data_IF_042470920103
#
_entry.id   IF_042470920103
#
_cell.length_a   1.000
_cell.length_b   1.000
_cell.length_c   1.000
_cell.angle_alpha   90.00
_cell.angle_beta   90.00
_cell.angle_gamma   90.00
#
_symmetry.space_group_name_H-M   'P 1'
#
loop_
_entity.id
_entity.type
_entity.pdbx_description
1 polymer ?
#
# COMPACT_ATOMS: atom_id res chain seq x y z
N UNK A 1 -20.49 3.56 21.97
CA UNK A 1 -21.79 3.22 21.18
C UNK A 1 -20.78 4.28 20.35
N UNK A 2 -21.39 3.49 18.53
CA UNK A 2 -20.79 4.11 17.51
C UNK A 2 -21.40 5.45 17.80
N UNK A 3 -21.06 6.92 17.19
CA UNK A 3 -21.63 7.88 17.31
C UNK A 3 -23.02 8.02 16.07
N UNK A 4 -23.91 8.59 15.90
CA UNK A 4 -24.65 9.02 14.35
C UNK A 4 -25.34 10.39 14.45
N UNK A 5 -24.81 10.67 13.26
CA UNK A 5 -25.33 12.21 12.83
C UNK A 5 -26.21 11.99 11.43
N UNK A 6 -26.75 13.63 11.62
CA UNK A 6 -26.93 13.74 10.59
C UNK A 6 -25.91 14.58 9.19
N UNK A 7 -26.03 14.14 8.14
CA UNK A 7 -25.18 15.17 6.88
C UNK A 7 -25.97 16.38 6.88
N UNK A 8 -25.72 17.31 7.82
CA UNK A 8 -26.38 18.75 8.15
C UNK A 8 -24.99 19.80 7.89
N UNK A 9 -23.92 19.40 7.74
CA UNK A 9 -22.62 19.90 8.04
C UNK A 9 -21.87 19.72 9.21
N UNK A 10 -22.37 19.18 10.10
CA UNK A 10 -21.97 18.22 11.80
C UNK A 10 -20.86 17.33 11.38
N UNK A 11 -21.02 16.52 9.99
CA UNK A 11 -20.47 15.69 9.77
C UNK A 11 -18.34 16.07 9.43
N UNK A 12 -18.76 17.45 9.36
CA UNK A 12 -17.39 17.76 9.24
C UNK A 12 -16.29 17.98 10.22
N UNK A 13 -16.45 17.83 11.60
CA UNK A 13 -16.16 17.67 12.68
C UNK A 13 -15.59 16.13 13.04
N UNK A 14 -16.18 15.62 12.74
CA UNK A 14 -15.93 14.24 12.41
C UNK A 14 -14.50 13.52 11.65
N UNK A 15 -14.51 14.48 10.10
CA UNK A 15 -13.79 14.36 9.40
C UNK A 15 -12.09 15.20 10.04
N UNK A 16 -12.36 16.13 10.47
CA UNK A 16 -10.89 16.66 11.13
C UNK A 16 -10.69 15.43 12.23
N UNK A 17 -11.47 15.24 13.15
CA UNK A 17 -11.15 14.31 14.02
C UNK A 17 -10.46 13.00 13.37
N UNK A 18 -10.73 12.51 12.39
CA UNK A 18 -10.17 11.68 11.62
C UNK A 18 -8.83 11.94 11.34
N UNK A 19 -8.97 12.88 10.59
CA UNK A 19 -7.46 13.70 10.10
C UNK A 19 -6.56 14.03 11.31
N UNK A 20 -6.93 14.18 12.29
CA UNK A 20 -6.03 14.55 13.49
C UNK A 20 -5.21 13.35 13.59
N UNK A 21 -5.61 12.04 13.84
CA UNK A 21 -4.80 10.60 14.17
C UNK A 21 -3.71 10.70 13.80
N UNK A 22 -3.81 11.05 12.04
CA UNK A 22 -2.57 10.73 11.21
C UNK A 22 -1.89 12.11 11.67
N UNK A 23 -1.87 13.17 12.34
CA UNK A 23 -0.75 14.45 12.22
C UNK A 23 -0.31 14.44 13.81
N UNK A 24 -0.55 13.24 14.70
CA UNK A 24 0.07 13.06 15.53
C UNK A 24 1.24 12.64 15.78
N UNK A 25 1.96 12.75 14.34
CA UNK A 25 3.36 11.82 14.73
C UNK A 25 4.19 12.51 15.45
N UNK A 26 3.96 11.70 16.30
CA UNK A 26 4.85 12.10 18.02
C UNK A 26 6.40 12.32 17.74
N UNK A 27 6.88 13.52 18.14
CA UNK A 27 8.04 14.17 17.93
C UNK A 27 9.41 13.13 18.38
N UNK A 28 8.74 12.61 19.52
CA UNK A 28 9.56 11.38 20.05
C UNK A 28 9.70 10.05 18.82
N UNK A 29 8.55 9.76 18.61
CA UNK A 29 8.65 8.73 17.55
C UNK A 29 9.82 9.22 16.28
N UNK A 30 9.58 10.04 15.36
CA UNK A 30 10.63 10.55 14.47
C UNK A 30 11.83 11.32 15.51
N UNK A 31 12.31 11.57 16.49
CA UNK A 31 13.34 11.49 16.98
C UNK A 31 14.09 10.26 17.09
N UNK A 32 13.13 8.96 17.81
CA UNK A 32 13.43 7.87 18.07
C UNK A 32 13.99 6.94 16.72
N UNK A 33 13.31 7.21 15.51
CA UNK A 33 13.76 6.98 14.54
C UNK A 33 14.60 7.39 13.85
N UNK A 34 14.91 8.61 13.82
CA UNK A 34 15.95 9.66 12.97
C UNK A 34 17.56 8.77 14.16
N UNK A 35 17.54 8.25 15.30
CA UNK A 35 18.57 7.99 16.38
C UNK A 35 18.70 6.41 15.21
N UNK A 36 18.05 5.94 15.42
CA UNK A 36 17.77 4.61 14.46
C UNK A 36 18.48 4.34 12.82
N UNK A 37 17.94 5.37 12.32
CA UNK A 37 18.20 5.34 10.68
C UNK A 37 19.88 6.08 10.96
N UNK A 38 20.58 6.93 12.06
CA UNK A 38 21.68 7.19 11.65
C UNK A 38 22.85 6.00 12.41
N UNK A 39 22.19 5.51 13.29
CA UNK A 39 22.95 4.02 13.54
C UNK A 39 23.11 3.01 12.75
N UNK A 40 21.87 3.14 12.16
CA UNK A 40 22.36 1.80 10.78
C UNK A 40 22.78 2.17 9.84
N UNK A 41 23.00 3.38 9.55
CA UNK A 41 23.55 3.78 8.61
C UNK A 41 25.08 3.58 8.61
N UNK A 42 25.33 4.07 10.09
CA UNK A 42 26.80 4.12 10.38
C UNK A 42 27.30 2.69 10.99
N UNK A 43 26.49 1.48 11.27
CA UNK A 43 27.05 0.52 11.88
C UNK A 43 26.52 -0.83 11.34
N UNK A 44 25.78 -0.46 9.94
CA UNK A 44 25.11 -1.71 9.42
C UNK A 44 24.73 -2.68 10.06
N UNK A 45 24.66 -4.26 9.95
CA UNK A 45 24.50 -4.82 10.50
C UNK A 45 24.19 -5.67 12.15
N UNK A 46 25.21 -4.87 12.55
CA UNK A 46 25.35 -4.82 13.82
C UNK A 46 24.37 -4.33 14.74
N UNK A 47 24.13 -2.66 13.94
CA UNK A 47 23.22 -1.88 14.73
C UNK A 47 21.70 -2.41 14.62
N UNK A 48 21.47 -3.44 13.04
CA UNK A 48 20.20 -4.12 13.19
C UNK A 48 20.08 -5.08 13.93
N UNK A 49 20.93 -6.15 14.14
CA UNK A 49 20.96 -7.13 15.36
C UNK A 49 20.64 -6.80 16.66
N UNK A 50 21.76 -5.49 16.75
CA UNK A 50 21.13 -5.30 17.98
C UNK A 50 19.99 -4.72 18.74
N UNK A 51 18.95 -3.76 17.55
CA UNK A 51 18.09 -3.39 17.98
C UNK A 51 16.80 -4.51 17.49
N UNK A 52 16.87 -5.35 16.57
CA UNK A 52 16.20 -6.62 16.34
C UNK A 52 16.26 -7.14 17.79
N UNK A 53 17.31 -7.55 18.67
CA UNK A 53 17.35 -8.13 19.86
C UNK A 53 16.61 -7.13 20.91
N UNK A 54 16.46 -5.87 20.89
CA UNK A 54 16.00 -4.82 21.77
C UNK A 54 14.40 -5.36 21.50
N UNK A 55 13.97 -5.55 20.63
CA UNK A 55 12.31 -4.46 20.32
C UNK A 55 11.85 -6.13 19.93
N UNK A 56 12.24 -6.91 19.09
CA UNK A 56 11.36 -7.82 18.31
C UNK A 56 12.21 -9.23 19.72
N UNK A 57 13.29 -9.86 19.43
CA UNK A 57 13.79 -10.99 20.26
C UNK A 57 15.21 -11.21 20.51
N UNK A 58 15.71 -11.36 21.66
CA UNK A 58 16.77 -10.92 22.53
C UNK A 58 17.97 -12.64 21.78
N UNK A 59 16.99 -13.49 21.51
CA UNK A 59 17.69 -14.86 20.77
C UNK A 59 17.43 -14.99 19.42
N UNK A 60 17.06 -14.16 18.59
CA UNK A 60 16.81 -14.25 17.17
C UNK A 60 17.87 -15.62 16.52
N UNK A 61 17.71 -16.54 16.18
CA UNK A 61 18.36 -17.77 15.93
C UNK A 61 19.18 -17.96 14.51
N UNK A 62 18.62 -17.22 13.67
CA UNK A 62 18.82 -16.51 12.27
C UNK A 62 19.05 -15.45 12.29
N UNK A 63 19.28 -14.74 11.43
CA UNK A 63 19.70 -13.25 11.01
C UNK A 63 19.13 -13.28 9.43
N UNK A 64 19.48 -14.21 8.43
CA UNK A 64 19.33 -14.07 7.55
C UNK A 64 18.74 -15.93 6.90
N UNK A 65 17.48 -15.97 6.32
CA UNK A 65 16.67 -17.55 6.68
C UNK A 65 17.25 -17.94 5.52
N UNK A 66 18.02 -19.43 6.09
CA UNK A 66 18.39 -20.01 4.77
C UNK A 66 17.31 -20.72 4.12
N UNK A 67 17.87 -20.46 2.61
CA UNK A 67 17.07 -21.04 1.75
C UNK A 67 16.12 -21.69 1.69
N UNK A 68 17.02 -23.21 2.42
CA UNK A 68 16.90 -24.82 2.32
C UNK A 68 15.39 -24.53 3.35
N UNK A 69 15.39 -23.48 4.91
CA UNK A 69 14.43 -23.56 5.56
C UNK A 69 12.87 -22.78 4.92
N UNK A 70 13.39 -22.14 3.90
CA UNK A 70 11.96 -21.50 2.64
C UNK A 70 11.79 -22.37 2.10
N UNK A 71 12.24 -23.74 1.34
CA UNK A 71 11.83 -24.43 0.48
C UNK A 71 11.18 -25.72 1.17
N UNK A 72 11.80 -25.44 2.38
CA UNK A 72 11.24 -26.76 3.21
C UNK A 72 9.74 -26.21 3.59
N UNK A 73 9.15 -25.54 3.98
CA UNK A 73 7.94 -24.84 4.31
C UNK A 73 7.16 -25.15 3.08
N UNK A 74 7.68 -25.90 1.92
CA UNK A 74 5.99 -26.38 0.78
C UNK A 74 6.30 -27.93 0.73
N UNK A 75 6.98 -28.05 1.70
CA UNK A 75 6.51 -29.68 1.70
C UNK A 75 6.27 -29.80 3.37
N UNK A 76 5.96 -29.65 4.30
CA UNK A 76 5.99 -29.12 5.87
C UNK A 76 4.31 -28.62 5.73
N UNK A 77 4.53 -27.92 4.94
CA UNK A 77 2.31 -26.97 5.42
C UNK A 77 1.36 -27.88 4.86
N UNK A 78 0.30 -27.48 6.06
CA UNK A 78 -0.81 -27.66 5.85
C UNK A 78 -1.52 -27.61 4.15
N UNK A 79 -1.80 -28.64 3.43
CA UNK A 79 -2.15 -28.96 2.22
C UNK A 79 -3.23 -27.79 1.90
N UNK A 80 -4.07 -27.43 3.08
CA UNK A 80 -5.38 -26.81 2.70
C UNK A 80 -5.11 -25.65 2.48
N UNK A 81 -3.87 -25.03 3.38
CA UNK A 81 -3.73 -23.82 3.51
C UNK A 81 -2.73 -23.70 2.15
N UNK A 82 -1.82 -24.08 1.74
CA UNK A 82 -0.76 -24.52 -0.04
C UNK A 82 -2.11 -24.07 -0.71
N UNK A 83 -3.43 -24.76 -0.87
CA UNK A 83 -4.39 -24.57 -1.89
C UNK A 83 -5.10 -23.68 -1.70
N UNK A 84 -5.68 -22.81 -0.35
CA UNK A 84 -6.24 -21.69 -0.65
C UNK A 84 -5.08 -20.71 -0.87
N UNK A 85 -3.78 -20.96 -0.61
CA UNK A 85 -2.99 -19.22 -1.04
C UNK A 85 -2.46 -19.68 -2.61
N UNK A 86 -2.39 -20.52 -3.19
CA UNK A 86 -2.37 -20.91 -4.25
C UNK A 86 -3.33 -20.23 -5.25
N UNK A 87 -4.90 -20.55 -4.50
CA UNK A 87 -5.79 -20.08 -5.50
C UNK A 87 -6.35 -18.31 -5.53
N UNK A 88 -5.81 -17.96 -4.11
CA UNK A 88 -4.91 -16.37 -4.11
C UNK A 88 -4.31 -16.17 -4.70
N UNK A 89 -3.35 -16.21 -5.05
CA UNK A 89 -1.98 -16.32 -6.07
C UNK A 89 -2.72 -16.03 -7.39
N UNK A 90 -3.04 -17.13 -7.76
CA UNK A 90 -3.83 -16.80 -9.12
C UNK A 90 -5.15 -15.86 -9.93
N UNK A 91 -5.48 -15.79 -8.75
CA UNK A 91 -6.63 -13.89 -8.75
C UNK A 91 -5.79 -12.93 -8.69
N UNK A 92 -4.90 -13.08 -7.96
CA UNK A 92 -4.13 -11.72 -7.80
C UNK A 92 -3.13 -11.75 -9.08
N UNK A 93 -2.32 -13.25 -9.46
CA UNK A 93 -1.61 -12.73 -10.60
C UNK A 93 -2.78 -12.18 -11.64
N UNK A 94 -4.32 -12.77 -12.44
CA UNK A 94 -4.52 -12.67 -13.58
C UNK A 94 -5.14 -11.14 -13.18
N UNK A 95 -5.38 -10.65 -12.26
CA UNK A 95 -5.65 -9.16 -12.37
C UNK A 95 -4.07 -8.41 -12.49
N UNK A 96 -3.26 -8.17 -11.41
CA UNK A 96 -2.14 -7.49 -12.19
C UNK A 96 -0.91 -7.59 -13.06
N UNK A 97 -1.48 -8.97 -14.09
CA UNK A 97 -1.20 -8.86 -15.29
C UNK A 97 -2.22 -8.05 -16.33
N UNK A 98 -3.10 -7.78 -15.82
CA UNK A 98 -3.49 -6.61 -16.94
C UNK A 98 -2.91 -5.19 -16.86
N UNK A 99 -2.47 -4.79 -15.59
CA UNK A 99 -1.85 -3.27 -15.54
C UNK A 99 -0.54 -3.82 -16.22
N UNK A 100 0.10 -4.97 -16.86
CA UNK A 100 1.20 -4.41 -16.91
C UNK A 100 1.54 -3.18 -18.38
N UNK A 101 2.29 -2.64 -18.39
CA UNK A 101 2.63 -1.86 -19.64
C UNK A 101 3.59 -2.16 -20.30
N UNK A 102 3.49 -1.92 -22.01
CA UNK A 102 4.74 -1.96 -22.89
C UNK A 102 5.65 -0.50 -22.85
N UNK A 103 6.49 -0.50 -23.62
CA UNK A 103 7.61 0.48 -24.31
C UNK A 103 6.72 1.02 -25.19
N UNK A 104 6.95 2.26 -25.92
CA UNK A 104 6.51 2.17 -27.20
C UNK A 104 7.70 3.06 -28.18
N UNK A 105 7.56 3.13 -29.33
CA UNK A 105 8.39 3.82 -30.02
C UNK A 105 7.82 4.51 -31.56
N UNK A 106 8.06 5.53 -31.95
CA UNK A 106 7.47 6.59 -33.09
C UNK A 106 8.52 6.49 -33.92
N UNK A 107 8.18 6.82 -34.74
CA UNK A 107 9.17 7.28 -36.17
C UNK A 107 8.62 7.87 -37.11
N UNK A 108 9.11 8.62 -38.08
CA UNK A 108 8.56 9.40 -38.84
C UNK A 108 9.16 9.55 -40.25
N UNK A 109 9.36 10.25 -41.06
CA UNK A 109 9.56 10.09 -42.91
C UNK A 109 11.29 11.14 -42.65
N UNK A 110 11.29 11.65 -40.98
CA UNK A 110 12.39 12.24 -41.19
C UNK A 110 13.62 11.04 -40.56
N UNK A 111 13.34 9.75 -40.35
CA UNK A 111 14.16 9.08 -39.42
C UNK A 111 14.40 9.81 -38.27
N UNK A 112 13.35 10.06 -37.36
CA UNK A 112 13.88 10.73 -35.82
C UNK A 112 12.90 9.25 -35.25
N UNK A 113 13.69 8.49 -34.05
CA UNK A 113 12.76 7.82 -33.44
C UNK A 113 12.92 8.47 -32.18
N UNK A 114 12.03 8.48 -31.43
CA UNK A 114 11.22 8.49 -30.51
C UNK A 114 10.41 7.63 -29.09
N UNK A 115 10.79 7.62 -28.02
CA UNK A 115 10.05 6.55 -27.18
C UNK A 115 10.38 6.03 -25.77
N UNK A 116 9.47 5.42 -25.23
CA UNK A 116 9.48 5.11 -24.00
C UNK A 116 10.03 3.60 -23.73
N UNK A 117 11.04 3.62 -22.84
CA UNK A 117 11.38 1.86 -22.58
C UNK A 117 10.85 2.05 -20.84
N UNK A 118 10.12 0.55 -20.63
CA UNK A 118 9.42 0.40 -19.65
C UNK A 118 10.18 -0.96 -18.96
N UNK A 119 11.01 -0.94 -17.80
CA UNK A 119 11.32 -2.62 -17.33
C UNK A 119 11.20 -2.16 -16.04
N UNK A 120 11.41 -3.21 -14.64
CA UNK A 120 11.14 -3.61 -13.58
C UNK A 120 12.74 -2.88 -12.91
N UNK A 121 12.25 -2.36 -11.07
CA UNK A 121 13.26 -2.10 -10.72
C UNK A 121 14.58 -3.15 -10.19
N UNK A 122 15.91 -3.01 -10.14
CA UNK A 122 16.97 -4.33 -10.03
C UNK A 122 16.37 -4.76 -8.85
N UNK A 123 16.11 -4.41 -7.44
CA UNK A 123 15.80 -4.48 -6.26
C UNK A 123 14.64 -3.85 -5.29
N UNK A 124 14.19 -5.03 -4.98
CA UNK A 124 12.89 -4.54 -4.30
C UNK A 124 12.32 -4.74 -2.86
N UNK A 125 12.78 -4.14 -1.67
CA UNK A 125 12.38 -4.70 -0.26
C UNK A 125 10.71 -5.01 0.12
N UNK A 126 10.72 -5.81 0.43
CA UNK A 126 9.27 -5.99 0.95
C UNK A 126 9.21 -5.98 2.47
N UNK A 127 8.85 -4.92 3.24
CA UNK A 127 8.40 -5.28 4.64
C UNK A 127 6.99 -6.27 5.22
N UNK A 128 7.21 -7.03 5.50
CA UNK A 128 6.20 -8.17 6.28
C UNK A 128 5.71 -7.99 8.01
N UNK A 129 4.94 -7.23 8.06
CA UNK A 129 4.83 -7.24 9.95
C UNK A 129 4.16 -8.79 10.52
N UNK A 130 4.88 -8.55 11.19
CA UNK A 130 4.86 -10.04 12.17
C UNK A 130 4.64 -9.40 13.94
N UNK A 131 4.55 -10.77 14.64
CA UNK A 131 4.62 -10.35 16.20
C UNK A 131 3.20 -11.04 16.47
N UNK A 132 2.19 -10.60 16.59
CA UNK A 132 0.70 -11.10 17.10
C UNK A 132 -0.03 -12.27 16.14
N UNK A 133 -0.01 -11.56 14.88
CA UNK A 133 -0.50 -12.04 13.62
C UNK A 133 0.76 -12.13 12.57
N UNK A 134 0.20 -13.45 11.85
CA UNK A 134 0.87 -13.66 10.45
C UNK A 134 0.47 -13.13 9.26
N UNK A 135 0.77 -12.34 8.66
CA UNK A 135 0.36 -11.86 7.64
C UNK A 135 1.23 -12.47 5.71
N UNK A 136 0.65 -13.72 5.62
CA UNK A 136 0.87 -14.48 4.59
C UNK A 136 0.10 -13.46 3.06
N UNK A 137 -0.92 -12.88 3.06
CA UNK A 137 -1.64 -12.19 2.47
C UNK A 137 -0.33 -10.71 1.83
N UNK A 138 0.08 -9.99 2.90
CA UNK A 138 1.14 -8.85 2.85
C UNK A 138 1.85 -9.47 1.62
N UNK A 139 2.54 -11.08 2.09
CA UNK A 139 4.01 -11.16 0.90
C UNK A 139 3.23 -11.41 -0.60
N UNK A 140 1.77 -11.68 -1.08
CA UNK A 140 1.30 -11.74 -2.11
C UNK A 140 1.12 -11.07 -2.43
N UNK A 141 0.44 -10.03 -2.10
CA UNK A 141 0.03 -8.71 -2.21
C UNK A 141 1.17 -7.68 -2.89
N UNK A 142 2.47 -7.84 -2.33
CA UNK A 142 3.17 -7.13 -2.66
C UNK A 142 4.42 -7.85 -3.41
N UNK A 143 4.77 -9.25 -3.52
CA UNK A 143 5.56 -9.77 -4.41
C UNK A 143 5.06 -10.27 -5.68
N UNK A 144 3.81 -10.74 -5.49
CA UNK A 144 3.30 -10.61 -6.97
C UNK A 144 3.55 -9.80 -8.10
N UNK A 145 2.64 -8.53 -7.77
CA UNK A 145 2.92 -7.53 -8.60
C UNK A 145 4.76 -7.34 -9.17
N UNK A 146 5.32 -7.33 -7.94
CA UNK A 146 6.62 -6.87 -8.32
C UNK A 146 7.18 -7.89 -9.02
N UNK A 147 6.78 -9.51 -9.04
CA UNK A 147 7.34 -10.25 -10.15
C UNK A 147 6.73 -10.11 -11.30
N UNK A 148 5.42 -9.71 -11.67
CA UNK A 148 4.97 -9.30 -12.68
C UNK A 148 5.59 -7.73 -13.35
N UNK A 149 5.88 -7.02 -13.19
CA UNK A 149 6.73 -6.01 -13.03
C UNK A 149 8.30 -6.11 -13.93
N UNK A 150 8.51 -7.82 -13.02
CA UNK A 150 10.41 -7.93 -13.68
C UNK A 150 10.76 -7.72 -12.83
N UNK A 151 10.76 -7.20 -11.72
CA UNK A 151 12.14 -7.05 -10.63
C UNK A 151 13.00 -7.96 -10.59
N UNK A 152 14.26 -7.90 -10.10
CA UNK A 152 15.39 -8.92 -11.00
C UNK A 152 15.45 -9.44 -8.91
N UNK A 153 15.47 -9.06 -7.90
CA UNK A 153 15.67 -9.41 -6.69
C UNK A 153 14.76 -8.80 -5.66
N UNK A 154 13.88 -9.82 -5.16
CA UNK A 154 13.14 -9.26 -3.77
C UNK A 154 13.41 -9.84 -2.72
N UNK A 155 13.78 -8.61 -1.95
CA UNK A 155 14.29 -9.14 -0.77
C UNK A 155 12.87 -8.90 0.36
N UNK A 156 12.92 -9.49 1.03
CA UNK A 156 11.89 -9.23 2.64
C UNK A 156 12.08 -9.77 3.75
N UNK A 157 11.75 -8.63 4.93
CA UNK A 157 12.16 -8.56 6.15
C UNK A 157 10.73 -8.55 6.62
N UNK A 158 10.91 -9.42 8.15
CA UNK A 158 10.22 -9.76 8.67
C UNK A 158 10.16 -9.93 10.07
N UNK A 159 9.50 -9.32 11.43
CA UNK A 159 10.42 -9.75 12.98
C UNK A 159 10.26 -10.86 12.98
N UNK A 160 11.54 -11.62 13.51
CA UNK A 160 11.47 -12.74 14.16
C UNK A 160 9.74 -13.47 15.21
N UNK A 161 9.98 -14.40 15.68
CA UNK A 161 8.79 -14.59 16.63
C UNK A 161 9.24 -14.66 17.81
N UNK A 162 8.72 -14.73 18.72
CA UNK A 162 9.27 -14.46 20.23
C UNK A 162 10.12 -15.39 20.58
N UNK A 163 10.13 -16.57 20.13
CA UNK A 163 11.18 -17.77 20.58
C UNK A 163 12.62 -17.99 19.45
N UNK A 164 12.47 -16.79 18.97
CA UNK A 164 13.50 -16.23 17.55
C UNK A 164 13.45 -17.28 16.18
N UNK A 165 12.61 -17.81 16.06
CA UNK A 165 12.06 -18.18 14.87
C UNK A 165 11.16 -17.57 13.60
N UNK A 166 11.61 -18.09 12.58
CA UNK A 166 10.94 -17.21 11.74
C UNK A 166 9.08 -17.94 11.51
N UNK A 167 8.27 -16.91 11.11
CA UNK A 167 6.93 -17.50 11.19
C UNK A 167 6.60 -18.15 9.80
N UNK A 168 6.32 -19.34 9.98
CA UNK A 168 6.08 -20.74 9.05
C UNK A 168 5.19 -20.19 7.65
N UNK A 169 3.83 -19.76 8.01
CA UNK A 169 3.57 -19.51 6.97
C UNK A 169 3.40 -18.23 5.74
N UNK A 170 4.69 -17.17 6.91
CA UNK A 170 5.18 -16.23 5.49
C UNK A 170 6.50 -16.75 5.23
N UNK A 171 7.02 -17.87 5.44
CA UNK A 171 7.67 -18.37 4.94
C UNK A 171 7.47 -18.89 3.66
N UNK A 172 6.04 -19.62 3.77
CA UNK A 172 5.84 -20.67 2.63
C UNK A 172 4.79 -19.74 1.92
N UNK A 173 4.38 -18.34 2.05
CA UNK A 173 3.99 -17.19 0.86
C UNK A 173 5.32 -17.00 0.13
N UNK A 174 6.47 -16.83 1.13
CA UNK A 174 7.48 -16.36 0.33
C UNK A 174 7.96 -17.12 -0.57
N UNK A 175 8.25 -18.99 -0.40
CA UNK A 175 8.61 -19.56 -0.98
C UNK A 175 7.39 -19.88 -2.42
N UNK A 176 6.16 -19.71 -2.23
CA UNK A 176 5.23 -19.81 -3.30
C UNK A 176 5.27 -18.51 -4.22
N UNK A 177 5.30 -17.79 -3.88
CA UNK A 177 5.46 -16.24 -4.64
C UNK A 177 7.22 -15.73 -5.34
N UNK A 178 8.14 -16.95 -4.65
CA UNK A 178 9.38 -17.03 -5.28
C UNK A 178 10.27 -15.51 -4.16
N UNK A 179 10.50 -15.14 -3.85
CA UNK A 179 10.90 -13.98 -2.77
C UNK A 179 12.47 -14.61 -2.58
N UNK A 180 13.49 -14.11 -3.06
CA UNK A 180 14.51 -13.87 -3.26
C UNK A 180 15.54 -14.43 -2.03
N UNK A 181 15.19 -13.57 -0.97
CA UNK A 181 16.01 -13.12 0.66
C UNK A 181 14.90 -13.13 1.53
N UNK A 182 15.53 -13.57 2.54
CA UNK A 182 14.58 -13.30 4.14
C UNK A 182 15.25 -13.07 4.39
N UNK A 183 15.15 -11.88 5.69
CA UNK A 183 15.53 -11.20 6.53
C UNK A 183 15.06 -11.08 8.08
N UNK A 184 15.71 -11.62 9.11
CA UNK A 184 14.44 -11.89 10.21
C UNK A 184 15.01 -10.26 11.26
N UNK A 185 14.56 -9.37 10.82
CA UNK A 185 14.36 -8.30 11.23
C UNK A 185 13.05 -7.08 11.31
N UNK A 186 12.76 -6.69 12.13
CA UNK A 186 11.61 -5.54 12.00
C UNK A 186 11.93 -4.23 12.67
N UNK A 187 10.62 -3.81 12.21
CA UNK A 187 10.97 -2.16 12.61
C UNK A 187 11.63 -1.03 12.05
N UNK A 188 11.64 0.10 12.40
CA UNK A 188 12.48 1.35 11.27
C UNK A 188 13.89 0.90 11.52
N UNK A 189 15.13 -0.01 12.15
CA UNK A 189 16.34 -0.47 11.59
C UNK A 189 16.05 -1.69 10.10
N UNK A 190 14.98 -2.34 9.79
CA UNK A 190 14.68 -2.85 8.92
C UNK A 190 14.55 -2.23 7.33
N UNK A 191 13.90 -1.24 8.06
CA UNK A 191 13.43 -0.39 6.52
C UNK A 191 14.76 0.64 6.00
N UNK A 192 16.04 0.84 7.46
CA UNK A 192 17.24 2.07 6.87
C UNK A 192 17.72 0.56 6.63
N UNK A 193 17.96 -0.86 6.69
CA UNK A 193 19.14 -1.85 6.19
C UNK A 193 18.58 -1.72 4.68
N UNK A 194 17.60 -1.63 4.34
CA UNK A 194 16.79 -1.54 3.09
C UNK A 194 17.30 -0.72 1.89
N UNK A 195 17.09 0.61 2.80
CA UNK A 195 17.45 1.53 1.95
C UNK A 195 19.06 1.82 1.92
N UNK A 196 19.58 1.76 2.91
CA UNK A 196 20.89 2.02 2.88
C UNK A 196 22.15 0.65 2.52
N UNK A 197 21.45 -0.21 2.34
CA UNK A 197 22.36 -1.54 2.07
C UNK A 197 22.85 -1.94 3.64
N UNK A 198 23.16 -2.95 4.06
CA UNK A 198 24.05 -3.65 4.94
C UNK A 198 24.87 -4.41 4.67
N UNK A 199 26.22 -5.40 5.13
CA UNK A 199 27.05 -6.28 4.87
C UNK A 199 26.43 -7.32 4.30
N UNK A 200 24.69 -7.85 4.74
CA UNK A 200 24.20 -8.75 4.62
C UNK A 200 22.98 -8.65 3.96
N UNK A 201 22.12 -7.31 4.20
CA UNK A 201 20.76 -7.13 3.18
C UNK A 201 21.39 -5.93 2.32
N UNK A 202 21.36 -6.35 1.22
CA UNK A 202 21.25 -5.16 -0.04
C UNK A 202 20.69 -3.99 -0.11
N UNK A 203 21.12 -2.93 -0.43
CA UNK A 203 20.34 -1.96 -0.93
C UNK A 203 19.55 -2.29 -2.15
N UNK A 204 17.99 -1.56 -1.48
CA UNK A 204 16.75 -1.44 -2.75
C UNK A 204 16.62 -0.24 -3.42
N UNK A 205 16.00 -0.29 -4.22
CA UNK A 205 15.71 0.77 -4.78
C UNK A 205 14.25 1.16 -4.73
N UNK A 206 13.34 0.27 -4.15
CA UNK A 206 11.65 0.89 -3.25
C UNK A 206 11.86 0.32 -2.01
N UNK A 207 11.14 0.34 -1.51
CA UNK A 207 10.92 -0.48 -0.06
C UNK A 207 8.97 -0.27 -0.10
N UNK A 208 8.71 -1.66 -0.13
CA UNK A 208 6.91 -1.61 0.31
C UNK A 208 6.11 -2.37 1.47
N UNK A 209 5.26 -2.20 1.75
CA UNK A 209 4.27 -3.09 2.56
C UNK A 209 3.87 -2.46 3.93
N UNK A 210 3.31 -2.69 4.51
CA UNK A 210 2.11 -2.07 6.14
C UNK A 210 3.37 -2.26 6.80
N UNK A 211 3.44 -1.26 7.53
CA UNK A 211 3.98 -1.52 9.20
C UNK A 211 3.43 -0.32 9.87
N UNK A 212 3.36 -0.71 11.63
CA UNK A 212 3.85 0.63 13.00
C UNK A 212 4.29 1.70 12.04
N UNK A 213 3.84 2.27 13.40
CA UNK A 213 4.26 3.92 13.41
C UNK A 213 5.54 4.37 12.97
N UNK A 214 6.82 3.96 13.64
CA UNK A 214 8.24 3.62 13.84
C UNK A 214 8.12 3.10 12.10
N UNK A 215 7.69 1.96 11.50
CA UNK A 215 8.16 2.13 10.04
C UNK A 215 7.46 3.05 9.16
N UNK A 216 6.51 3.03 9.51
CA UNK A 216 5.74 4.41 8.11
C UNK A 216 6.60 5.70 8.32
N UNK A 217 6.97 5.58 10.00
CA UNK A 217 8.24 7.07 10.01
C UNK A 217 9.28 6.98 9.52
N UNK A 218 9.79 5.91 9.25
CA UNK A 218 11.19 5.37 8.61
C UNK A 218 11.07 5.73 7.23
N UNK A 219 10.08 5.16 6.56
CA UNK A 219 9.82 5.48 5.36
C UNK A 219 9.30 6.85 4.50
N UNK A 220 8.91 7.18 5.27
CA UNK A 220 8.85 8.98 5.22
C UNK A 220 10.15 9.60 5.41
N UNK A 221 10.76 9.61 6.26
CA UNK A 221 12.22 10.04 6.31
C UNK A 221 12.96 9.25 5.39
N UNK A 222 13.19 8.28 5.10
CA UNK A 222 13.93 7.83 3.88
C UNK A 222 13.14 8.04 2.38
N UNK A 223 12.35 8.67 2.03
CA UNK A 223 11.82 9.19 1.15
C UNK A 223 13.01 9.91 -0.22
N UNK A 224 13.20 9.50 -1.36
CA UNK A 224 14.53 10.63 -1.85
C UNK A 224 15.76 9.64 -1.69
N UNK A 225 16.05 8.57 -0.98
CA UNK A 225 17.24 8.16 -0.39
C UNK A 225 16.87 6.76 -1.01
N UNK A 226 15.93 6.43 -0.82
CA UNK A 226 14.82 5.02 -1.67
C UNK A 226 13.58 5.17 -1.72
N UNK A 227 12.71 5.13 -2.72
CA UNK A 227 11.47 5.01 -2.90
C UNK A 227 10.55 4.05 -2.21
N UNK A 228 9.67 4.58 -1.96
CA UNK A 228 8.07 3.54 -0.69
C UNK A 228 6.78 3.61 -1.79
N UNK A 229 6.07 3.18 -1.05
CA UNK A 229 4.58 2.72 -1.74
C UNK A 229 4.32 4.07 -1.10
N UNK A 230 3.92 3.92 -0.12
CA UNK A 230 3.03 5.46 0.47
C UNK A 230 3.37 5.24 1.87
N UNK A 231 2.83 6.29 2.68
CA UNK A 231 2.86 6.85 4.16
C UNK A 231 1.55 6.38 4.28
N UNK A 232 1.48 4.96 4.79
CA UNK A 232 0.73 4.27 5.64
C UNK A 232 0.06 4.76 6.95
N UNK A 233 -1.24 5.64 7.27
CA UNK A 233 -1.83 5.45 8.34
C UNK A 233 -3.00 4.51 8.68
N UNK A 234 -3.54 4.59 9.99
CA UNK A 234 -4.11 3.85 10.46
C UNK A 234 -5.03 3.08 9.15
N UNK A 235 -5.96 1.56 9.62
CA UNK A 235 -6.61 1.39 8.14
C UNK A 235 -8.48 1.53 8.64
N UNK A 236 -8.80 1.76 7.31
CA UNK A 236 -10.36 2.98 7.42
C UNK A 236 -10.97 1.76 6.37
N UNK A 237 -12.69 1.77 6.56
CA UNK A 237 -13.63 1.41 6.05
C UNK A 237 -14.62 2.68 6.04
N UNK A 238 -15.20 2.49 5.03
CA UNK A 238 -16.50 3.37 5.03
C UNK A 238 -17.96 2.62 4.04
N UNK A 239 -18.92 2.09 4.58
CA UNK A 239 -19.78 1.15 4.30
C UNK A 239 -20.41 2.70 4.05
N UNK A 240 -21.23 2.56 2.52
CA UNK A 240 -21.75 3.41 1.76
C UNK A 240 -23.51 2.62 1.16
N UNK A 241 -24.56 3.06 2.03
CA UNK A 241 -26.01 1.90 1.62
C UNK A 241 -26.90 2.96 1.17
N UNK A 242 -27.89 2.12 0.70
CA UNK A 242 -29.30 2.81 0.69
C UNK A 242 -30.22 2.00 1.66
N UNK A 243 -32.03 2.01 1.80
CA UNK A 243 -32.58 0.80 2.38
C UNK A 243 -32.50 -0.55 1.90
N UNK A 244 -32.32 -1.26 1.04
CA UNK A 244 -31.93 -2.18 0.82
C UNK A 244 -30.79 -3.13 1.31
N UNK A 245 -30.00 -2.35 2.28
CA UNK A 245 -28.61 -3.29 2.14
C UNK A 245 -29.24 -3.85 3.58
N UNK A 246 -28.59 -5.12 3.94
CA UNK A 246 -28.55 -5.67 5.44
C UNK A 246 -27.87 -5.62 6.35
N UNK A 247 -28.44 -5.05 7.15
CA UNK A 247 -27.56 -4.58 8.81
C UNK A 247 -26.60 -5.24 9.33
N UNK A 248 -27.28 -6.56 9.25
CA UNK A 248 -26.25 -7.59 9.68
C UNK A 248 -24.72 -7.29 9.36
N UNK A 249 -24.79 -7.48 7.82
CA UNK A 249 -23.69 -7.10 7.06
C UNK A 249 -22.64 -6.51 7.03
N UNK A 250 -23.54 -4.91 6.97
CA UNK A 250 -22.93 -3.89 7.44
C UNK A 250 -21.83 -3.86 9.04
N UNK A 251 -22.97 -4.57 9.64
CA UNK A 251 -22.46 -4.08 11.08
C UNK A 251 -20.90 -5.39 11.08
N UNK A 252 -21.10 -6.40 10.44
CA UNK A 252 -19.90 -7.57 10.23
C UNK A 252 -18.61 -6.89 9.59
N UNK A 253 -19.03 -6.11 8.72
CA UNK A 253 -17.94 -4.75 7.23
C UNK A 253 -17.44 -3.70 8.05
N UNK A 254 -17.87 -3.65 9.12
CA UNK A 254 -17.49 -2.52 9.93
C UNK A 254 -16.84 -2.77 10.90
N UNK A 255 -16.80 -3.86 11.46
CA UNK A 255 -15.99 -4.65 12.43
C UNK A 255 -14.91 -5.23 11.80
N UNK A 256 -14.98 -5.77 10.82
CA UNK A 256 -13.90 -6.60 9.91
C UNK A 256 -12.81 -5.39 10.05
N UNK A 257 -12.96 -4.28 9.98
CA UNK A 257 -11.97 -3.45 10.10
C UNK A 257 -11.87 -2.58 11.21
N UNK A 258 -12.40 -2.57 11.79
CA UNK A 258 -12.16 -1.85 13.17
C UNK A 258 -11.39 -2.76 14.52
N UNK A 259 -11.47 -3.99 13.69
CA UNK A 259 -10.44 -5.36 14.63
C UNK A 259 -9.03 -4.96 14.59
N UNK A 260 -8.71 -4.37 13.29
CA UNK A 260 -7.00 -4.03 12.67
C UNK A 260 -6.04 -3.54 13.94
N UNK A 261 -7.20 -2.56 13.98
CA UNK A 261 -6.45 -1.33 15.38
C UNK A 261 -7.10 -0.57 15.88
N UNK A 262 -6.97 0.16 17.44
CA UNK A 262 -7.43 0.67 18.08
C UNK A 262 -7.31 2.19 17.24
N UNK A 263 -7.03 2.64 16.43
CA UNK A 263 -7.00 3.96 15.40
C UNK A 263 -7.96 3.68 14.38
N UNK A 264 -8.39 2.84 13.86
CA UNK A 264 -8.55 2.26 12.87
C UNK A 264 -10.03 2.94 12.84
N UNK A 265 -10.92 3.73 11.75
CA UNK A 265 -11.73 4.03 11.20
C UNK A 265 -13.19 3.06 10.29
N UNK A 266 -14.22 3.13 11.34
CA UNK A 266 -15.40 2.18 10.41
C UNK A 266 -16.51 3.23 9.98
N UNK A 267 -16.84 3.67 9.41
CA UNK A 267 -17.71 4.67 9.09
C UNK A 267 -18.72 4.33 7.94
N UNK A 268 -20.07 4.10 8.56
CA UNK A 268 -21.59 4.28 7.86
C UNK A 268 -22.01 5.36 7.07
N UNK A 269 -22.12 5.69 6.39
CA UNK A 269 -23.19 6.69 5.14
C UNK A 269 -24.14 6.04 5.05
N UNK A 270 -25.35 5.95 5.35
CA UNK A 270 -26.81 5.66 4.92
C UNK A 270 -27.76 6.65 4.56
N UNK A 271 -29.11 6.23 3.56
CA UNK A 271 -29.76 7.20 3.26
C UNK A 271 -31.17 6.50 4.09
N UNK A 272 -30.69 5.48 5.00
CA UNK A 272 -32.12 4.67 5.47
C UNK A 272 -32.28 5.01 7.44
N UNK A 273 -32.90 5.58 8.16
CA UNK A 273 -32.52 5.05 9.52
C UNK A 273 -33.10 4.09 9.65
N UNK A 274 -33.79 2.85 8.87
CA UNK A 274 -34.06 1.86 9.88
C UNK A 274 -32.27 0.82 9.15
N UNK A 275 -31.96 1.31 8.21
CA UNK A 275 -30.30 0.52 8.97
C UNK A 275 -29.67 1.00 9.25
N UNK A 276 -29.57 2.57 9.28
CA UNK A 276 -28.78 3.06 10.91
C UNK A 276 -28.98 2.52 12.29
N UNK A 277 -30.07 2.36 12.23
CA UNK A 277 -30.76 2.02 14.29
C UNK A 277 -30.52 0.26 13.77
N UNK A 278 -30.81 -0.78 13.02
CA UNK A 278 -30.79 -2.42 12.81
C UNK A 278 -28.94 -2.43 13.00
N UNK A 279 -28.14 -1.53 12.05
CA UNK A 279 -26.90 -1.71 12.42
C UNK A 279 -26.10 -1.75 13.94
N UNK A 280 -26.63 -0.47 14.51
CA UNK A 280 -26.02 -0.55 15.97
C UNK A 280 -26.70 -1.49 16.84
N UNK A 281 -27.89 -1.96 16.35
CA UNK A 281 -27.97 -3.45 17.42
C UNK A 281 -27.24 -4.92 17.37
N UNK A 282 -27.23 -5.00 15.75
CA UNK A 282 -26.54 -5.67 15.34
C UNK A 282 -24.82 -5.94 15.37
N UNK A 283 -23.83 -4.59 15.58
CA UNK A 283 -22.55 -4.43 15.84
C UNK A 283 -22.74 -4.80 17.33
N UNK A 284 -23.44 -4.12 18.27
CA UNK A 284 -23.61 -4.77 20.00
C UNK A 284 -23.91 -6.19 20.10
N UNK A 285 -24.56 -6.91 18.81
CA UNK A 285 -24.77 -8.54 19.16
C UNK A 285 -23.55 -9.44 18.62
N UNK A 286 -23.31 -9.18 17.79
CA UNK A 286 -21.90 -10.06 16.98
C UNK A 286 -20.79 -9.54 17.48
N UNK A 287 -20.42 -8.08 18.71
CA UNK A 287 -19.34 -7.92 19.15
C UNK A 287 -18.77 -9.24 20.24
N UNK A 288 -20.14 -9.45 20.85
CA UNK A 288 -20.06 -10.25 22.18
C UNK A 288 -19.30 -11.63 21.92
N UNK A 289 -19.54 -12.28 20.21
CA UNK A 289 -18.71 -13.30 20.13
C UNK A 289 -17.82 -13.38 19.57
N UNK A 290 -16.28 -12.07 19.39
CA UNK A 290 -15.50 -11.69 18.53
C UNK A 290 -14.45 -11.36 19.57
N UNK A 291 -13.11 -12.23 19.25
CA UNK A 291 -11.73 -12.12 19.69
C UNK A 291 -11.35 -10.73 20.44
N UNK A 292 -11.03 -9.79 19.61
CA UNK A 292 -10.78 -8.57 19.86
C UNK A 292 -11.67 -7.60 20.39
N UNK A 293 -12.78 -7.78 20.74
CA UNK A 293 -13.67 -6.55 21.30
C UNK A 293 -13.23 -5.49 21.78
N UNK A 294 -12.48 -5.26 22.58
CA UNK A 294 -11.77 -4.35 22.89
C UNK A 294 -11.38 -3.40 21.97
N UNK A 295 -10.85 -3.44 21.39
CA UNK A 295 -9.81 -3.08 20.39
C UNK A 295 -11.02 -2.40 18.89
N UNK A 296 -12.33 -3.60 19.04
CA UNK A 296 -13.52 -3.24 18.22
C UNK A 296 -13.89 -1.73 18.92
N UNK A 297 -14.31 -2.12 20.17
CA UNK A 297 -15.14 -1.18 20.77
C UNK A 297 -14.58 0.25 20.67
N UNK A 298 -12.98 0.33 20.98
CA UNK A 298 -12.19 1.55 20.71
C UNK A 298 -12.34 2.17 19.48
N UNK A 299 -12.33 1.26 18.67
CA UNK A 299 -12.42 1.97 17.32
C UNK A 299 -13.56 2.73 17.37
N UNK A 300 -14.97 1.75 16.97
CA UNK A 300 -15.73 2.26 16.71
C UNK A 300 -16.31 3.75 18.11
N UNK A 301 -15.81 3.44 19.05
CA UNK A 301 -16.25 4.66 20.25
C UNK A 301 -15.63 5.92 19.63
N UNK A 302 -14.46 5.81 19.33
CA UNK A 302 -13.11 6.87 18.64
C UNK A 302 -13.64 7.73 17.74
N UNK A 303 -13.33 6.78 16.42
CA UNK A 303 -13.38 6.63 15.19
C UNK A 303 -14.27 5.99 14.41
N UNK A 304 -15.40 5.48 14.86
CA UNK A 304 -16.50 5.06 14.44
C UNK A 304 -17.86 6.54 14.30
N UNK A 305 -18.34 5.97 13.23
CA UNK A 305 -20.33 7.05 12.79
C UNK A 305 -20.85 6.44 11.90
N UNK A 306 -22.19 7.11 12.23
CA UNK A 306 -22.80 6.72 11.35
C UNK A 306 -23.77 7.75 10.79
N UNK A 307 -23.48 8.18 9.19
CA UNK A 307 -24.07 9.32 8.45
C UNK A 307 -25.27 9.23 8.33
N UNK A 308 -26.29 9.63 8.30
CA UNK A 308 -27.77 9.76 8.37
C UNK A 308 -27.47 10.68 6.77
N UNK A 309 -27.36 10.25 5.54
CA UNK A 309 -27.48 11.14 4.20
C UNK A 309 -28.61 11.54 3.88
N UNK A 310 -29.09 12.67 3.23
CA UNK A 310 -30.85 13.20 2.47
C UNK A 310 -30.96 12.06 1.45
N UNK A 311 -29.90 11.48 0.82
CA UNK A 311 -29.94 10.70 -0.58
C UNK A 311 -28.37 9.86 -1.15
N UNK A 312 -28.57 9.31 -1.81
CA UNK A 312 -27.00 8.43 -2.19
C UNK A 312 -25.81 9.53 -2.86
N UNK A 313 -26.60 10.39 -3.99
CA UNK A 313 -25.96 11.98 -3.71
C UNK A 313 -24.66 12.46 -2.97
N UNK A 314 -25.73 13.07 -1.96
CA UNK A 314 -24.87 13.75 -0.30
C UNK A 314 -24.09 12.28 -0.17
N UNK A 315 -24.62 10.78 -0.47
CA UNK A 315 -23.22 9.76 0.61
C UNK A 315 -22.06 9.75 -0.27
N UNK A 316 -22.44 9.82 -1.47
CA UNK A 316 -21.63 10.18 -2.91
C UNK A 316 -20.41 11.00 -2.33
N UNK A 317 -20.99 12.29 -1.92
CA UNK A 317 -20.40 13.60 -2.32
C UNK A 317 -19.53 13.36 -0.79
N UNK A 318 -19.92 12.86 0.36
CA UNK A 318 -19.36 12.84 1.78
C UNK A 318 -18.53 11.93 2.09
N UNK A 319 -18.58 10.63 0.74
CA UNK A 319 -17.39 8.98 0.70
C UNK A 319 -16.25 10.21 -0.12
N UNK A 320 -16.79 10.56 -0.81
CA UNK A 320 -15.02 11.06 -2.04
C UNK A 320 -14.50 12.59 -1.36
N UNK A 321 -15.01 12.91 -0.32
CA UNK A 321 -14.89 14.11 0.73
C UNK A 321 -13.50 12.85 1.96
N UNK A 322 -14.33 12.38 2.27
CA UNK A 322 -13.18 11.53 3.58
C UNK A 322 -12.41 10.61 2.70
N UNK A 323 -12.70 10.22 1.16
CA UNK A 323 -11.59 9.48 0.44
C UNK A 323 -10.54 8.25 1.19
N UNK A 324 -11.37 7.34 1.07
CA UNK A 324 -11.45 6.40 2.55
C UNK A 324 -10.65 5.24 1.79
N UNK A 325 -9.67 4.64 2.30
CA UNK A 325 -8.84 3.19 2.10
C UNK A 325 -9.60 2.53 1.79
N UNK A 326 -10.89 1.63 2.50
CA UNK A 326 -11.85 0.78 1.53
C UNK A 326 -13.27 1.67 1.32
N UNK A 327 -14.03 1.32 0.36
CA UNK A 327 -15.50 2.11 -0.02
C UNK A 327 -16.16 0.65 0.08
N UNK A 328 -17.37 0.16 0.36
CA UNK A 328 -18.08 -0.49 0.11
C UNK A 328 -19.57 0.29 -0.41
N UNK A 329 -20.14 0.05 -1.25
CA UNK A 329 -21.60 0.05 -1.67
C UNK A 329 -22.33 -1.26 -1.56
N UNK A 330 -23.37 -0.80 -1.12
CA UNK A 330 -24.58 -1.84 -0.50
C UNK A 330 -25.74 -0.95 -1.27
N UNK A 331 -25.87 -1.01 -2.31
CA UNK A 331 -27.23 -0.42 -2.75
C UNK A 331 -27.64 -1.57 -3.55
N UNK A 332 -29.32 -1.30 -3.90
CA UNK A 332 -30.08 -2.15 -5.41
C UNK A 332 -29.22 -1.94 -6.42
N UNK A 333 -28.43 -0.87 -7.11
CA UNK A 333 -27.66 -0.71 -7.78
C UNK A 333 -26.14 -0.28 -7.53
N UNK A 334 -25.39 -0.80 -7.05
CA UNK A 334 -24.30 -0.29 -7.18
C UNK A 334 -23.29 0.07 -8.21
N UNK A 335 -23.45 -0.70 -8.86
CA UNK A 335 -22.58 -0.50 -10.53
C UNK A 335 -22.66 0.67 -10.66
N UNK A 336 -23.80 1.84 -10.31
CA UNK A 336 -24.43 3.13 -10.59
C UNK A 336 -23.26 4.31 -10.16
N UNK A 337 -22.96 4.15 -9.31
CA UNK A 337 -22.01 4.41 -8.08
C UNK A 337 -20.84 4.82 -8.83
N UNK A 338 -20.08 3.96 -9.53
CA UNK A 338 -18.74 3.80 -10.14
C UNK A 338 -18.26 4.77 -10.87
N UNK A 339 -18.86 5.60 -11.45
CA UNK A 339 -18.91 7.34 -12.08
C UNK A 339 -19.06 8.26 -10.97
N UNK A 340 -19.13 8.17 -9.64
CA UNK A 340 -19.16 9.25 -9.01
C UNK A 340 -17.97 9.08 -7.76
N UNK A 341 -17.68 8.08 -7.77
CA UNK A 341 -16.66 7.79 -6.51
C UNK A 341 -15.18 7.44 -6.72
N UNK A 342 -14.81 8.92 -7.14
CA UNK A 342 -13.23 8.99 -7.68
C UNK A 342 -12.23 8.82 -6.33
N UNK A 343 -12.46 9.07 -5.21
CA UNK A 343 -11.37 9.84 -4.14
C UNK A 343 -11.71 8.11 -3.15
N UNK A 344 -11.42 7.12 -3.67
CA UNK A 344 -11.54 5.78 -2.82
C UNK A 344 -9.78 4.69 -3.43
N UNK A 345 -9.53 4.05 -2.48
CA UNK A 345 -8.07 2.98 -2.23
C UNK A 345 -8.97 1.83 -2.75
N UNK A 346 -10.11 1.37 -2.60
CA UNK A 346 -10.24 0.01 -3.17
C UNK A 346 -12.33 -0.13 -2.72
N UNK A 347 -12.52 -0.29 -4.64
CA UNK A 347 -14.45 -0.16 -4.80
C UNK A 347 -14.55 -1.52 -4.06
N UNK A 348 -15.99 -1.84 -3.22
CA UNK A 348 -16.55 -3.07 -3.45
C UNK A 348 -17.98 -2.62 -3.26
N UNK A 349 -18.58 -3.28 -4.33
CA UNK A 349 -20.12 -3.64 -5.06
C UNK A 349 -20.86 -4.32 -4.76
N UNK A 350 -21.92 -4.45 -3.79
CA UNK A 350 -22.90 -5.08 -3.56
C UNK A 350 -22.69 -5.59 -2.48
N UNK A 351 -23.64 -6.66 -1.73
CA UNK A 351 -23.99 -6.81 0.13
C UNK A 351 -22.55 -8.32 -0.50
N UNK A 352 -22.82 -8.90 -1.42
CA UNK A 352 -21.54 -9.90 -1.52
C UNK A 352 -20.22 -9.41 -1.97
N UNK A 353 -19.77 -8.62 -1.63
CA UNK A 353 -18.66 -8.36 -1.83
C UNK A 353 -17.67 -7.53 -0.49
N UNK A 354 -17.75 -8.13 0.64
CA UNK A 354 -17.27 -7.62 1.80
C UNK A 354 -15.61 -7.21 1.85
N UNK A 355 -15.00 -6.16 2.65
CA UNK A 355 -13.71 -6.39 2.31
C UNK A 355 -12.78 -7.19 2.48
N UNK A 356 -13.28 -8.10 2.97
CA UNK A 356 -12.12 -9.21 3.33
C UNK A 356 -12.08 -10.01 2.10
N UNK A 357 -13.20 -10.53 1.22
CA UNK A 357 -12.55 -10.23 -0.10
C UNK A 357 -11.86 -9.94 -1.16
N UNK A 358 -11.56 -8.59 -1.03
CA UNK A 358 -10.17 -7.75 -1.68
C UNK A 358 -9.31 -8.11 -0.79
N UNK A 359 -9.19 -8.39 0.40
CA UNK A 359 -7.43 -8.56 1.46
C UNK A 359 -6.98 -9.41 0.80
N UNK A 360 -7.87 -11.04 0.66
CA UNK A 360 -7.83 -12.31 0.52
C UNK A 360 -7.55 -12.65 -0.83
N UNK A 361 -8.41 -12.88 -1.71
CA UNK A 361 -8.94 -13.56 -3.02
C UNK A 361 -9.19 -12.77 -3.92
N UNK A 362 -10.44 -11.72 -4.01
CA UNK A 362 -10.62 -10.93 -5.53
C UNK A 362 -9.61 -10.85 -6.37
N UNK A 363 -8.16 -10.59 -5.86
CA UNK A 363 -6.65 -10.11 -6.91
C UNK A 363 -6.80 -8.64 -6.79
N UNK A 364 -7.60 -7.52 -6.89
CA UNK A 364 -6.71 -6.34 -6.60
C UNK A 364 -6.04 -6.33 -5.13
N UNK A 365 -5.44 -4.92 -5.04
CA UNK A 365 -4.15 -5.11 -4.23
C UNK A 365 -4.57 -4.27 -2.84
N UNK A 366 -4.79 -5.26 -1.81
CA UNK A 366 -4.71 -4.59 -0.41
C UNK A 366 -4.03 -3.31 -0.09
N UNK A 367 -3.05 -3.39 -0.57
CA UNK A 367 -1.75 -2.12 0.02
C UNK A 367 -2.57 -0.46 -0.42
N UNK A 368 -3.02 -0.13 -0.20
CA UNK A 368 -4.22 0.59 -0.13
C UNK A 368 -3.72 1.89 0.40
N UNK A 369 -3.81 3.65 -0.33
CA UNK A 369 -3.63 4.58 0.22
C UNK A 369 -5.05 4.86 1.84
N UNK A 370 -4.25 5.24 2.48
CA UNK A 370 -5.05 6.11 3.65
C UNK A 370 -5.25 7.10 3.96
N UNK A 371 -5.77 7.49 4.91
CA UNK A 371 -5.36 8.89 5.39
C UNK A 371 -5.95 9.96 4.56
N UNK A 372 -7.03 9.67 3.58
CA UNK A 372 -7.33 10.60 2.61
C UNK A 372 -6.35 10.77 1.56
N UNK A 373 -5.39 10.40 1.40
CA UNK A 373 -4.54 10.10 0.63
C UNK A 373 -5.03 9.04 -0.45
N UNK A 374 -6.06 8.82 -1.10
CA UNK A 374 -6.71 8.28 -1.95
C UNK A 374 -6.88 9.68 -3.06
N UNK A 375 -7.06 10.51 -2.38
CA UNK A 375 -6.99 11.55 -4.04
C UNK A 375 -6.53 11.58 -4.59
N UNK A 376 -5.16 11.05 -4.02
CA UNK A 376 -3.76 11.56 -5.16
C UNK A 376 -2.89 10.04 -5.24
N UNK A 377 -2.79 9.03 -4.59
CA UNK A 377 -2.36 8.14 -3.92
C UNK A 377 -3.42 7.07 -5.04
N UNK A 378 -2.60 5.45 -5.77
CA UNK A 378 -3.49 4.71 -5.99
C UNK A 378 -3.14 3.21 -5.15
N UNK A 379 -3.64 2.30 -5.19
CA UNK A 379 -2.92 0.91 -4.69
C UNK A 379 -2.03 0.90 -5.50
N UNK A 380 -1.44 -0.11 -4.32
CA UNK A 380 -0.16 -1.14 -4.92
C UNK A 380 -0.41 -1.64 -6.53
N UNK A 381 0.93 -1.37 -7.05
CA UNK A 381 0.14 -2.34 -8.69
C UNK A 381 1.24 -2.51 -9.44
N UNK A 382 1.53 -3.04 -10.03
CA UNK A 382 2.89 -2.70 -11.47
C UNK A 382 3.47 -2.31 -11.91
N UNK A 383 2.82 -0.81 -11.74
CA UNK A 383 3.48 0.18 -12.05
C UNK A 383 4.33 1.08 -11.08
N UNK A 384 3.74 0.51 -9.69
CA UNK A 384 4.99 0.76 -8.70
C UNK A 384 6.15 0.15 -8.35
N UNK A 385 6.47 -1.13 -9.38
CA UNK A 385 7.75 -1.81 -9.81
C UNK A 385 8.51 -1.60 -10.70
N UNK A 386 7.76 -0.50 -11.78
CA UNK A 386 8.38 0.18 -13.25
C UNK A 386 9.43 1.30 -13.01
N UNK A 387 10.12 1.05 -13.87
CA UNK A 387 10.96 2.42 -14.14
C UNK A 387 10.45 2.77 -15.76
N UNK A 388 10.00 3.99 -15.93
CA UNK A 388 9.59 4.64 -17.36
C UNK A 388 11.00 5.45 -17.66
N UNK A 389 11.62 5.57 -19.15
CA UNK A 389 12.82 6.24 -19.27
C UNK A 389 12.78 6.45 -20.93
N UNK A 390 12.45 8.09 -20.87
CA UNK A 390 12.76 8.45 -22.80
C UNK A 390 13.94 7.75 -23.34
N UNK A 391 13.80 7.50 -24.66
CA UNK A 391 14.92 7.61 -25.47
C UNK A 391 14.93 8.56 -27.05
N UNK A 392 15.57 8.98 -27.39
CA UNK A 392 15.77 10.16 -28.49
C UNK A 392 17.02 9.97 -29.39
N UNK A 393 16.35 9.68 -30.69
CA UNK A 393 17.18 9.36 -31.94
C UNK A 393 17.20 10.34 -32.50
N UNK A 394 18.22 11.29 -33.30
CA UNK A 394 17.69 12.19 -34.57
C UNK A 394 18.23 12.28 -35.56
N UNK A 395 18.15 12.12 -37.11
CA UNK A 395 19.48 11.89 -37.70
C UNK A 395 20.05 13.37 -37.87
N UNK A 396 21.20 13.19 -38.91
CA UNK A 396 21.57 14.84 -39.16
C UNK A 396 20.37 16.25 -39.51
N UNK A 397 19.74 15.43 -40.49
CA UNK A 397 18.88 16.31 -41.05
C UNK A 397 17.58 16.36 -40.22
N UNK A 398 17.00 15.62 -39.72
CA UNK A 398 16.21 16.31 -38.79
C UNK A 398 16.56 16.81 -37.52
N UNK A 399 17.71 16.62 -37.19
CA UNK A 399 18.42 17.84 -36.76
C UNK A 399 18.45 19.12 -37.07
N UNK A 400 18.84 19.39 -38.17
CA UNK A 400 19.34 20.54 -39.15
C UNK A 400 17.21 21.51 -39.51
N UNK A 401 16.63 20.37 -39.12
CA UNK A 401 15.22 20.67 -39.33
C UNK A 401 14.79 21.55 -38.42
N UNK A 402 15.15 20.66 -37.49
CA UNK A 402 14.25 21.74 -35.99
C UNK A 402 15.50 22.41 -35.37
N UNK A 403 16.27 22.94 -35.94
CA UNK A 403 17.75 23.84 -35.15
C UNK A 403 17.42 25.32 -34.89
N UNK A 404 16.55 25.89 -36.02
CA UNK A 404 16.11 27.14 -35.58
C UNK A 404 15.04 27.34 -34.62
N UNK A 405 14.19 26.74 -34.59
CA UNK A 405 13.61 26.39 -33.52
C UNK A 405 14.36 26.35 -31.92
N UNK A 406 14.77 25.21 -31.78
CA UNK A 406 15.56 24.94 -30.22
C UNK A 406 16.88 25.76 -30.13
N UNK A 407 17.30 26.66 -30.85
CA UNK A 407 18.20 27.80 -30.82
C UNK A 407 17.34 29.11 -30.22
N UNK A 408 15.95 29.28 -30.88
CA UNK A 408 15.48 30.37 -31.09
C UNK A 408 14.91 30.42 -29.11
N UNK A 409 14.63 28.71 -28.96
CA UNK A 409 13.82 28.92 -27.39
C UNK A 409 14.97 28.96 -26.60
N UNK A 410 16.10 28.49 -26.85
CA UNK A 410 17.24 28.58 -25.79
C UNK A 410 17.98 29.59 -25.59
N UNK A 411 18.05 30.45 -26.68
CA UNK A 411 17.99 31.72 -26.39
C UNK A 411 17.61 32.97 -25.34
N UNK A 412 16.15 32.79 -25.77
CA UNK A 412 15.14 33.64 -24.91
C UNK A 412 15.31 32.56 -23.22
N UNK A 413 15.09 31.68 -23.22
CA UNK A 413 15.65 31.07 -22.06
C UNK A 413 16.89 32.37 -21.24
N UNK A 414 17.96 32.43 -22.29
CA UNK A 414 19.42 33.15 -21.89
C UNK A 414 20.46 31.81 -21.66
N UNK A 415 19.99 30.55 -22.54
CA UNK A 415 20.39 29.39 -21.95
C UNK A 415 21.41 29.15 -23.53
N UNK A 416 22.73 29.92 -23.43
CA UNK A 416 23.43 30.36 -25.11
C UNK A 416 24.57 29.18 -25.26
N UNK A 417 24.88 28.04 -24.23
CA UNK A 417 25.84 26.95 -23.95
C UNK A 417 24.81 26.03 -24.68
N UNK A 418 22.82 25.80 -23.81
CA UNK A 418 22.46 24.50 -24.75
C UNK A 418 22.37 25.33 -26.57
N UNK A 419 21.68 26.41 -26.81
CA UNK A 419 22.07 27.08 -28.16
C UNK A 419 23.34 26.95 -28.92
N UNK A 420 23.75 26.89 -28.36
CA UNK A 420 25.58 26.43 -28.99
C UNK A 420 26.35 25.10 -29.40
N UNK A 421 25.17 24.08 -28.23
CA UNK A 421 25.15 22.43 -28.71
C UNK A 421 24.69 22.40 -29.89
N UNK A 422 23.43 22.81 -30.36
CA UNK A 422 22.73 22.88 -31.59
C UNK A 422 23.50 23.62 -32.70
N UNK A 423 23.87 24.65 -32.44
CA UNK A 423 24.56 25.29 -34.11
C UNK A 423 25.62 24.63 -34.42
N UNK A 424 26.45 24.16 -33.21
CA UNK A 424 28.08 23.46 -33.26
C UNK A 424 27.57 21.71 -34.58
N UNK A 425 26.61 21.90 -34.80
CA UNK A 425 25.79 20.20 -34.93
C UNK A 425 25.49 20.48 -36.80
N UNK A 426 25.46 21.86 -36.75
CA UNK A 426 24.17 21.53 -38.20
C UNK A 426 25.14 22.54 -38.67
N UNK A 427 26.20 23.58 -38.35
CA UNK A 427 27.03 23.97 -38.75
C UNK A 427 28.50 23.27 -40.00
N UNK A 428 28.26 22.18 -39.87
CA UNK A 428 29.03 21.02 -40.29
C UNK A 428 28.28 20.33 -41.02
#
# INVERSE_FOLDING_TARGET
MIRQIYADGSEIELFKEIEKRNSEINENVEKTVKEILADVKANGDEAVKRYTAKFDCPDCKCYRVPEEMIQDTLTEADPQLVDALLNCIENITAYHQKQKQNGYMMTDDSGKIIGQRVRGLDKVGLYVPGGTAAYPSSVLMNAIPAKIAGVQEIIMVTPPLKDGTPNKDILLAAALCGVDKVFMCGGAQAVAALAYGTEEIPKVAKIVGPGNIFVATAKKLLYGTVDIDMIAGPSEILVLTDDTANPRYVAADLMSQAEHDKLASAVLITTSERVAKETVVELEKQMQTLSRKEIIEHSLNNYGAIIIAQDMMQACDIANRLAPEHLEVIAENPLEYIGRLDNVGSLFLGQYSPEPLGDYYAGPNHVLPTSGTARFFSPLSVDSFVKKSSYIYYTQQALKEAAEDIILVAERERLTAHANSIRVRVED
#
